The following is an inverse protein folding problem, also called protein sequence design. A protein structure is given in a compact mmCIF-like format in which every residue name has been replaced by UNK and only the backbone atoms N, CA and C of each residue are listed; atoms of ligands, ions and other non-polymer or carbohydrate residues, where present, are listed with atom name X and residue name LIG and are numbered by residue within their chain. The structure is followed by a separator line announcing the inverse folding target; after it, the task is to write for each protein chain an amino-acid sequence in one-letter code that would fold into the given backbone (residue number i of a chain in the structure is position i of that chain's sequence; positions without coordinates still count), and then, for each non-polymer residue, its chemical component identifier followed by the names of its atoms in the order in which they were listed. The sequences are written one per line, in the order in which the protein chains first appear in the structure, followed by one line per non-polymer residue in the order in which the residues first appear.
data_IF_641945777812
#
_entry.id   IF_641945777812
#
_cell.length_a   1.000
_cell.length_b   1.000
_cell.length_c   1.000
_cell.angle_alpha   90.00
_cell.angle_beta   90.00
_cell.angle_gamma   90.00
#
_symmetry.space_group_name_H-M   'P 1'
#
loop_
_entity.id
_entity.type
_entity.pdbx_description
1 polymer ?
#
# COMPACT_ATOMS: atom_id res chain seq x y z
N UNK A 1 22.91 -0.43 15.30
CA UNK A 1 22.00 0.01 15.78
C UNK A 1 21.32 1.43 15.16
N UNK A 2 21.42 2.55 14.53
CA UNK A 2 21.51 3.56 14.33
C UNK A 2 19.95 3.25 13.35
N UNK A 3 19.97 2.55 12.42
CA UNK A 3 18.86 2.44 11.40
C UNK A 3 17.18 2.39 11.88
N UNK A 4 16.78 1.93 12.99
CA UNK A 4 15.82 1.46 13.63
C UNK A 4 15.27 3.06 13.70
N UNK A 5 15.48 4.10 14.06
CA UNK A 5 14.90 5.25 14.28
C UNK A 5 14.43 5.96 13.28
N UNK A 6 14.76 5.72 12.17
CA UNK A 6 14.36 6.14 11.13
C UNK A 6 12.58 5.67 10.89
N UNK A 7 12.52 4.32 11.35
CA UNK A 7 11.08 3.37 10.81
C UNK A 7 9.75 4.33 11.45
N UNK A 8 9.74 4.82 12.62
CA UNK A 8 8.39 5.16 12.70
C UNK A 8 8.01 6.44 11.69
N UNK A 9 8.91 7.22 11.27
CA UNK A 9 8.69 8.40 9.90
C UNK A 9 8.41 7.59 8.72
N UNK A 10 9.10 6.85 8.40
CA UNK A 10 9.14 5.94 6.94
C UNK A 10 7.52 5.20 7.00
N UNK A 11 7.32 4.51 8.62
CA UNK A 11 5.85 4.37 8.07
C UNK A 11 4.33 5.53 7.91
N UNK A 12 4.94 6.35 9.09
CA UNK A 12 4.09 7.49 8.72
C UNK A 12 4.08 8.02 7.60
N UNK A 13 5.32 8.02 6.59
CA UNK A 13 5.40 8.64 5.47
C UNK A 13 4.62 7.86 4.37
N UNK A 14 4.74 6.52 4.45
CA UNK A 14 3.78 5.45 3.50
C UNK A 14 2.53 5.86 3.65
N UNK A 15 2.27 6.28 5.14
CA UNK A 15 0.73 5.71 5.37
C UNK A 15 0.41 7.46 4.28
N UNK A 16 0.69 8.76 4.69
CA UNK A 16 0.47 9.75 3.70
C UNK A 16 0.62 9.42 2.41
N UNK A 17 1.84 8.61 1.67
CA UNK A 17 1.70 8.25 0.27
C UNK A 17 0.74 7.77 -0.10
N UNK A 18 -0.36 6.81 0.79
CA UNK A 18 -1.54 5.86 0.29
C UNK A 18 -2.61 7.23 0.63
N UNK A 19 -2.30 7.81 1.40
CA UNK A 19 -3.77 8.97 1.57
C UNK A 19 -3.48 9.59 0.22
N UNK A 20 -2.24 9.83 -0.93
CA UNK A 20 -2.42 10.56 -1.78
C UNK A 20 -2.67 9.68 -2.68
N UNK A 21 -2.11 8.30 -2.62
CA UNK A 21 -2.71 7.35 -3.87
C UNK A 21 -4.10 7.28 -3.64
N UNK A 22 -4.26 6.99 -2.58
CA UNK A 22 -6.13 6.62 -2.58
C UNK A 22 -6.69 8.08 -3.33
N UNK A 23 -6.42 9.31 -2.78
CA UNK A 23 -7.12 10.57 -3.25
C UNK A 23 -7.02 10.46 -5.05
N UNK A 24 -5.52 10.00 -6.15
CA UNK A 24 -5.44 10.24 -6.97
C UNK A 24 -6.70 9.05 -7.66
N UNK A 25 -6.32 7.94 -7.08
CA UNK A 25 -7.50 6.74 -7.09
C UNK A 25 -8.83 7.16 -7.49
N UNK A 26 -9.16 7.85 -6.54
CA UNK A 26 -11.10 8.27 -6.73
C UNK A 26 -11.38 9.07 -7.19
N UNK A 27 -10.59 10.52 -7.63
CA UNK A 27 -10.71 10.97 -8.85
C UNK A 27 -10.45 10.94 -10.04
N UNK A 28 -9.63 9.85 -10.18
CA UNK A 28 -9.24 9.09 -11.66
C UNK A 28 -10.67 7.65 -12.49
N UNK A 29 -11.51 7.51 -11.01
CA UNK A 29 -12.45 6.71 -11.08
C UNK A 29 -11.65 5.52 -11.38
N UNK A 30 -10.25 4.79 -10.27
CA UNK A 30 -10.07 3.46 -10.53
C UNK A 30 -11.56 2.68 -10.31
N UNK A 31 -12.63 2.73 -9.25
CA UNK A 31 -13.66 1.95 -8.90
C UNK A 31 -14.37 1.62 -10.07
N UNK A 32 -14.83 2.45 -11.02
CA UNK A 32 -15.45 1.92 -12.32
C UNK A 32 -14.37 0.43 -13.33
N UNK A 33 -12.95 0.20 -13.43
CA UNK A 33 -12.22 -0.63 -13.85
C UNK A 33 -12.42 -1.70 -12.55
N UNK A 34 -13.02 -1.72 -11.76
CA UNK A 34 -12.78 -2.77 -10.80
C UNK A 34 -13.87 -4.16 -11.32
N UNK A 35 -14.69 -4.12 -11.94
CA UNK A 35 -15.45 -5.03 -12.25
C UNK A 35 -15.07 -5.69 -13.32
N UNK A 36 -14.36 -5.62 -14.28
CA UNK A 36 -13.44 -5.26 -15.29
C UNK A 36 -12.35 -6.31 -14.57
N UNK A 37 -11.72 -6.20 -13.78
CA UNK A 37 -10.41 -6.89 -13.45
C UNK A 37 -10.80 -7.94 -12.16
N UNK A 38 -11.87 -7.76 -11.30
CA UNK A 38 -11.95 -8.69 -10.49
C UNK A 38 -13.02 -9.56 -10.93
N UNK A 39 -13.72 -9.55 -12.44
CA UNK A 39 -14.44 -10.23 -13.01
C UNK A 39 -13.22 -11.25 -14.05
N UNK A 40 -12.35 -10.82 -14.62
CA UNK A 40 -11.17 -11.46 -14.81
C UNK A 40 -10.47 -12.17 -14.39
N UNK A 41 -10.21 -12.65 -12.91
CA UNK A 41 -9.72 -13.07 -11.79
C UNK A 41 -10.88 -13.53 -11.18
N UNK A 42 -12.19 -13.78 -11.10
CA UNK A 42 -13.12 -14.50 -10.71
C UNK A 42 -13.27 -15.60 -12.01
N UNK A 43 -12.99 -15.49 -12.85
CA UNK A 43 -13.30 -16.66 -14.12
C UNK A 43 -12.06 -17.38 -14.08
N UNK A 44 -11.10 -17.11 -13.78
CA UNK A 44 -9.96 -18.12 -13.63
C UNK A 44 -10.04 -18.76 -11.79
N UNK A 45 -10.77 -17.90 -11.07
CA UNK A 45 -10.41 -18.32 -9.41
C UNK A 45 -11.58 -17.97 -8.76
N UNK A 46 -12.78 -18.69 -8.73
CA UNK A 46 -14.26 -18.41 -8.32
C UNK A 46 -14.40 -17.58 -7.26
N UNK A 47 -13.46 -18.56 -6.26
CA UNK A 47 -13.78 -17.12 -4.92
C UNK A 47 -13.50 -16.37 -4.46
N UNK A 48 -13.12 -15.79 -5.84
CA UNK A 48 -12.75 -14.23 -5.53
C UNK A 48 -13.81 -13.60 -6.59
N UNK A 49 -14.42 -12.53 -5.42
CA UNK A 49 -15.54 -12.12 -5.87
C UNK A 49 -15.77 -10.29 -6.95
N UNK A 50 -16.63 -10.51 -8.15
CA UNK A 50 -16.78 -9.50 -8.55
C UNK A 50 -16.54 -8.24 -7.83
N UNK A 51 -16.28 -7.15 -7.94
CA UNK A 51 -16.30 -6.18 -6.80
C UNK A 51 -17.11 -5.03 -7.64
N UNK A 52 -18.07 -4.82 -7.41
CA UNK A 52 -19.11 -3.43 -7.88
C UNK A 52 -19.01 -2.40 -6.84
N UNK A 53 -18.40 -1.21 -7.20
CA UNK A 53 -18.37 -0.24 -5.70
C UNK A 53 -18.76 0.97 -6.20
N UNK A 54 -19.73 2.16 -5.69
CA UNK A 54 -20.20 3.02 -5.85
C UNK A 54 -18.89 4.13 -5.59
N UNK A 55 -18.63 4.97 -6.38
CA UNK A 55 -17.80 6.17 -6.01
C UNK A 55 -17.35 6.49 -4.81
N UNK A 56 -18.86 6.43 -3.53
CA UNK A 56 -18.39 6.66 -2.08
C UNK A 56 -18.01 5.91 -1.34
N UNK A 57 -18.89 4.64 -1.98
CA UNK A 57 -18.49 3.26 -1.04
C UNK A 57 -16.81 2.96 -1.35
N UNK A 58 -15.89 3.30 -2.59
CA UNK A 58 -14.23 2.95 -2.70
C UNK A 58 -13.70 3.88 -1.82
N UNK A 59 -14.52 5.79 -1.75
CA UNK A 59 -13.66 7.08 -1.29
C UNK A 59 -13.57 6.45 0.51
N UNK A 60 -14.99 5.64 0.86
CA UNK A 60 -14.98 5.13 2.45
C UNK A 60 -14.13 4.27 2.98
N UNK A 61 -13.93 3.09 1.57
CA UNK A 61 -12.72 1.96 2.14
C UNK A 61 -11.72 2.42 2.28
N UNK A 62 -10.99 3.70 1.02
CA UNK A 62 -10.35 4.29 1.26
C UNK A 62 -9.78 4.98 2.40
N UNK A 63 -10.62 5.73 2.99
CA UNK A 63 -10.44 6.64 3.85
C UNK A 63 -10.29 6.04 5.18
N UNK A 64 -10.73 4.24 4.87
CA UNK A 64 -10.68 3.57 6.63
C UNK A 64 -9.02 2.98 6.52
N UNK A 65 -8.85 2.35 5.08
CA UNK A 65 -7.62 1.87 5.25
C UNK A 65 -6.35 3.05 5.26
N UNK A 66 -6.61 4.24 4.72
CA UNK A 66 -5.75 5.82 5.54
C UNK A 66 -5.66 6.02 6.87
N UNK A 67 -6.93 5.79 7.61
CA UNK A 67 -7.06 6.19 8.80
C UNK A 67 -6.11 5.35 9.91
N UNK A 68 -6.81 3.71 9.74
CA UNK A 68 -5.84 2.58 10.02
C UNK A 68 -4.83 2.92 10.00
N UNK A 69 -3.64 3.15 8.75
CA UNK A 69 -2.23 3.51 8.71
C UNK A 69 -2.01 4.33 9.45
N UNK A 70 -2.41 5.46 9.48
CA UNK A 70 -1.78 6.66 10.41
C UNK A 70 -2.22 6.60 11.42
N UNK A 71 -3.26 5.92 12.26
CA UNK A 71 -4.00 5.66 13.67
C UNK A 71 -3.08 4.63 14.32
N UNK A 72 -2.22 3.74 13.46
CA UNK A 72 -1.38 2.95 14.01
C UNK A 72 0.19 3.44 13.95
N UNK A 73 -0.22 4.35 13.67
CA UNK A 73 1.68 5.66 13.53
C UNK A 73 2.13 5.25 15.09
N UNK A 74 1.10 6.00 16.14
CA UNK A 74 1.55 6.29 17.39
C UNK A 74 2.46 4.90 18.14
N UNK A 75 1.93 3.59 17.80
CA UNK A 75 2.28 2.26 18.50
C UNK A 75 3.67 2.05 17.82
N UNK A 76 4.10 2.70 16.25
CA UNK A 76 5.64 2.33 15.78
C UNK A 76 6.48 3.19 16.40
N UNK A 77 5.96 4.49 16.60
CA UNK A 77 6.76 5.42 17.37
C UNK A 77 6.97 4.86 19.36
N UNK A 78 6.70 4.26 19.38
CA UNK A 78 6.31 3.51 20.96
C UNK A 78 7.64 2.10 20.42
N UNK A 79 7.00 1.62 19.36
CA UNK A 79 8.29 0.72 18.88
C UNK A 79 7.71 -0.82 19.51
N UNK A 80 6.14 -0.57 19.69
CA UNK A 80 4.92 -2.34 20.56
C UNK A 80 6.21 -3.15 19.06
N UNK A 81 6.37 -4.22 20.05
CA UNK A 81 6.81 -5.65 19.06
C UNK A 81 5.67 -5.88 17.79
N UNK A 82 4.76 -6.08 18.27
CA UNK A 82 3.45 -6.06 17.17
C UNK A 82 3.34 -5.37 16.29
N UNK A 83 3.49 -3.88 16.56
CA UNK A 83 3.50 -2.61 15.57
C UNK A 83 4.61 -3.07 14.64
N UNK A 84 5.90 -3.42 15.09
CA UNK A 84 6.89 -3.30 14.23
C UNK A 84 7.16 -4.48 13.41
N UNK A 85 6.17 -5.58 13.73
CA UNK A 85 5.56 -6.94 12.53
C UNK A 85 4.40 -6.19 11.74
N UNK A 86 3.62 -5.35 12.01
CA UNK A 86 2.73 -5.05 11.18
C UNK A 86 3.25 -4.17 9.92
N UNK A 87 3.90 -3.28 10.60
CA UNK A 87 4.53 -2.52 9.83
C UNK A 87 5.65 -2.92 8.11
N UNK A 88 6.03 -4.38 8.73
CA UNK A 88 6.39 -4.95 7.45
C UNK A 88 5.55 -5.43 6.72
N UNK A 89 4.16 -6.37 7.16
CA UNK A 89 3.02 -6.58 6.42
C UNK A 89 2.62 -5.65 5.35
N UNK A 90 2.05 -4.65 6.09
CA UNK A 90 1.94 -2.88 5.44
C UNK A 90 2.61 -2.65 4.05
N UNK A 91 4.04 -2.93 4.51
CA UNK A 91 4.90 -2.71 3.23
C UNK A 91 5.15 -3.09 2.25
N UNK A 92 4.63 -4.72 2.40
CA UNK A 92 4.79 -5.77 1.48
C UNK A 92 3.37 -5.47 0.95
N UNK A 93 2.32 -5.21 1.43
CA UNK A 93 1.03 -5.12 0.91
C UNK A 93 0.86 -3.58 -0.04
N UNK A 94 1.50 -2.78 0.27
CA UNK A 94 1.24 -1.48 -0.25
C UNK A 94 2.72 -1.75 -1.58
N UNK A 95 3.90 -2.19 -1.41
CA UNK A 95 4.61 -2.76 -2.17
C UNK A 95 3.70 -3.38 -3.82
N UNK A 96 3.38 -4.02 -3.45
CA UNK A 96 1.98 -5.03 -3.94
C UNK A 96 1.26 -4.39 -4.65
N UNK A 97 0.45 -3.18 -4.24
CA UNK A 97 -0.33 -2.07 -4.34
C UNK A 97 0.27 -1.43 -5.39
N UNK A 98 1.30 -0.72 -5.10
CA UNK A 98 2.09 0.00 -6.40
C UNK A 98 2.53 -0.70 -7.46
N UNK A 99 2.78 -1.66 -7.69
CA UNK A 99 3.24 -2.49 -8.59
C UNK A 99 2.25 -2.82 -9.25
N UNK A 100 0.86 -3.21 -9.19
CA UNK A 100 -0.47 -3.42 -9.73
C UNK A 100 -0.73 -1.62 -10.29
N UNK A 101 -0.27 -0.82 -9.91
CA UNK A 101 -0.31 -0.15 -10.70
C UNK A 101 0.23 0.81 -11.53
N UNK A 102 1.68 0.60 -11.08
CA UNK A 102 2.87 0.92 -12.11
C UNK A 102 3.47 -0.11 -13.78
N UNK A 103 3.21 -1.20 -13.23
CA UNK A 103 3.40 -2.54 -13.98
C UNK A 103 2.05 -2.10 -15.69
N UNK A 104 1.22 -2.01 -15.59
CA UNK A 104 0.12 -1.65 -16.59
C UNK A 104 0.82 -0.59 -17.27
N UNK A 105 1.05 0.55 -16.41
CA UNK A 105 0.88 1.77 -16.81
C UNK A 105 2.31 1.62 -17.68
N UNK A 106 3.45 0.82 -17.18
CA UNK A 106 4.57 1.31 -17.95
C UNK A 106 4.09 0.10 -19.57
N UNK A 107 3.64 -0.63 -19.47
CA UNK A 107 3.47 -2.00 -20.03
C UNK A 107 2.95 -1.08 -21.06
N UNK A 108 1.71 -0.78 -20.69
CA UNK A 108 0.57 0.19 -21.92
C UNK A 108 1.49 1.51 -22.50
N UNK A 109 2.47 2.03 -21.90
CA UNK A 109 2.77 3.38 -22.45
C UNK A 109 1.74 4.51 -21.74
N UNK A 110 0.32 4.28 -21.45
CA UNK A 110 -0.08 5.31 -20.84
C UNK A 110 -0.26 5.46 -19.38
N UNK A 111 -1.09 6.90 -19.15
CA UNK A 111 -1.38 7.15 -17.42
C UNK A 111 -2.18 6.00 -17.09
N UNK A 112 -2.06 5.96 -15.97
CA UNK A 112 -3.24 4.87 -14.99
C UNK A 112 -3.89 5.52 -13.80
N UNK A 113 -5.10 5.36 -13.22
CA UNK A 113 -5.24 5.83 -12.02
C UNK A 113 -3.99 5.54 -10.82
N UNK A 114 -3.81 6.22 -9.75
CA UNK A 114 -2.88 6.12 -8.99
C UNK A 114 -1.64 5.51 -9.52
N UNK A 115 -1.03 5.70 -10.83
CA UNK A 115 0.41 5.26 -11.35
C UNK A 115 1.64 6.49 -10.63
N UNK A 116 0.92 7.72 -9.82
CA UNK A 116 2.26 8.60 -9.71
C UNK A 116 2.39 8.69 -8.49
N UNK A 117 1.31 8.49 -8.20
CA UNK A 117 1.49 8.69 -6.15
C UNK A 117 2.02 6.65 -5.82
N UNK A 118 1.48 5.89 -6.66
CA UNK A 118 2.35 4.63 -6.31
C UNK A 118 3.66 4.51 -6.47
N UNK A 119 4.21 5.67 -7.02
CA UNK A 119 5.78 5.58 -7.00
C UNK A 119 6.54 5.61 -5.41
N UNK A 120 5.62 6.21 -4.77
CA UNK A 120 6.02 7.17 -3.57
C UNK A 120 5.81 5.57 -2.42
N UNK A 121 4.42 4.48 -2.85
CA UNK A 121 4.12 3.77 -2.08
C UNK A 121 5.66 2.75 -2.11
N UNK A 122 5.97 2.45 -3.45
CA UNK A 122 7.14 1.18 -4.06
C UNK A 122 7.92 1.72 -3.12
N UNK A 123 8.43 3.45 -3.65
CA UNK A 123 9.70 3.92 -2.67
C UNK A 123 9.92 3.64 -1.56
N UNK A 124 8.75 4.03 -0.80
CA UNK A 124 9.10 4.40 0.95
C UNK A 124 8.32 2.59 1.32
N UNK A 125 7.77 1.78 0.79
CA UNK A 125 7.83 0.28 1.02
C UNK A 125 8.79 -0.35 1.17
N UNK A 126 9.92 -0.37 -0.01
CA UNK A 126 10.91 -0.98 -0.32
C UNK A 126 12.33 -0.91 0.50
N UNK A 127 12.30 0.78 1.13
CA UNK A 127 13.04 0.74 2.05
C UNK A 127 12.58 0.62 3.36
N UNK A 128 11.21 0.45 3.60
CA UNK A 128 10.67 -0.20 4.96
C UNK A 128 11.34 -1.33 5.03
N UNK A 129 10.96 -2.25 3.85
CA UNK A 129 11.42 -3.47 3.58
C UNK A 129 12.83 -4.13 3.82
N UNK A 130 13.77 -3.33 2.91
CA UNK A 130 14.95 -3.19 3.06
C UNK A 130 15.24 -3.20 4.99
N UNK A 131 14.74 -2.02 5.13
CA UNK A 131 15.74 -1.81 6.85
C UNK A 131 15.47 -2.86 7.76
N UNK A 132 13.84 -3.28 7.57
CA UNK A 132 13.39 -4.18 8.38
C UNK A 132 13.70 -5.53 8.02
N UNK A 133 14.61 -6.13 7.16
CA UNK A 133 15.05 -7.37 6.56
C UNK A 133 16.25 -7.53 7.19
N UNK A 134 17.43 -6.50 6.71
CA UNK A 134 18.64 -7.04 7.17
C UNK A 134 18.44 -6.92 8.47
N UNK A 135 17.49 -6.40 9.57
CA UNK A 135 17.68 -6.25 10.71
C UNK A 135 17.48 -7.43 11.58
N UNK A 136 16.93 -8.55 11.05
CA UNK A 136 16.72 -10.08 11.48
C UNK A 136 17.38 -10.86 11.15
N UNK A 137 18.63 -10.98 9.82
CA UNK A 137 19.57 -11.21 9.59
C UNK A 137 21.43 -10.71 10.67
N UNK A 138 21.26 -9.93 10.87
CA UNK A 138 22.23 -9.31 12.13
C UNK A 138 22.35 -10.00 13.91
N UNK A 139 20.78 -10.63 13.64
CA UNK A 139 20.46 -11.25 15.12
C UNK A 139 20.57 -12.28 15.09
N UNK A 140 21.22 -13.40 14.00
CA UNK A 140 20.89 -14.55 13.52
C UNK A 140 22.34 -15.53 13.77
N UNK A 141 23.30 -14.00 13.63
CA UNK A 141 24.86 -14.71 13.76
C UNK A 141 25.39 -14.32 15.00
#
# INVERSE_FOLDING_TARGET
MKNIKMLPWLYLALGLAQAAHSVEEVLTGLWMNLPAVTGLLHDRLRFVPVLNWSAEGFAAANLVIVALLLGFSPFVFQRHAWALKIVRVVAVIEVLNAALHIIPAIVKGSYRSGCISAVFLLGTGLVILIKTGYSHELKSL
#
